data_IF_654055194342
#
_entry.id   IF_654055194342
#
_cell.length_a   1.000
_cell.length_b   1.000
_cell.length_c   1.000
_cell.angle_alpha   90.00
_cell.angle_beta   90.00
_cell.angle_gamma   90.00
#
_symmetry.space_group_name_H-M   'P 1'
#
loop_
_entity.id
_entity.type
_entity.pdbx_description
1 polymer ?
#
# COMPACT_ATOMS: atom_id res chain seq x y z
N UNK A 1 -8.21 9.23 17.63
CA UNK A 1 -8.49 7.82 16.67
C UNK A 1 -7.05 8.29 15.79
N UNK A 2 -6.36 7.00 16.09
CA UNK A 2 -5.55 6.60 14.64
C UNK A 2 -5.64 6.02 13.94
N UNK A 3 -5.92 7.00 12.86
CA UNK A 3 -5.73 5.75 12.12
C UNK A 3 -4.51 5.33 11.35
N UNK A 4 -4.37 3.82 12.24
CA UNK A 4 -3.29 3.17 12.47
C UNK A 4 -2.92 1.92 11.23
N UNK A 5 -3.19 2.85 9.96
CA UNK A 5 -2.63 1.97 8.80
C UNK A 5 -1.52 2.52 8.30
N UNK A 6 -0.10 2.46 8.89
CA UNK A 6 1.08 2.81 8.81
C UNK A 6 1.57 2.35 7.27
N UNK A 7 2.04 2.79 6.48
CA UNK A 7 2.65 2.71 5.16
C UNK A 7 3.71 1.37 5.64
N UNK A 8 4.37 1.56 6.37
CA UNK A 8 5.19 0.43 6.64
C UNK A 8 5.11 -0.87 7.07
N UNK A 9 3.92 -0.81 7.60
CA UNK A 9 2.69 -2.23 7.98
C UNK A 9 2.29 -2.65 6.43
N UNK A 10 1.54 -1.70 5.31
CA UNK A 10 1.38 -2.01 4.51
C UNK A 10 2.39 -2.42 3.39
N UNK A 11 3.96 -2.18 3.75
CA UNK A 11 4.78 -2.46 2.77
C UNK A 11 5.02 -4.45 3.45
N UNK A 12 4.99 -4.29 4.64
CA UNK A 12 5.18 -5.89 5.22
C UNK A 12 3.88 -7.08 4.73
N UNK A 13 2.66 -6.32 4.74
CA UNK A 13 1.83 -7.37 4.21
C UNK A 13 1.91 -7.55 2.47
N UNK A 14 2.68 -6.36 1.95
CA UNK A 14 2.99 -6.52 0.09
C UNK A 14 3.71 -7.46 0.06
N UNK A 15 5.10 -7.18 0.96
CA UNK A 15 6.18 -8.31 1.10
C UNK A 15 5.29 -10.12 1.37
N UNK A 16 5.12 -10.08 2.10
CA UNK A 16 4.63 -11.38 2.71
C UNK A 16 3.42 -11.46 1.27
N UNK A 17 2.89 -10.95 0.54
CA UNK A 17 1.92 -11.58 -0.46
C UNK A 17 3.50 -11.34 -2.02
N UNK A 18 4.31 -10.86 -2.38
CA UNK A 18 4.91 -10.76 -2.88
C UNK A 18 6.53 -12.31 -3.45
N UNK A 19 7.00 -12.19 -3.90
CA UNK A 19 8.38 -13.00 -4.26
C UNK A 19 9.37 -12.36 -3.66
N UNK A 20 9.30 -11.07 -3.02
CA UNK A 20 10.50 -9.98 -2.89
C UNK A 20 10.45 -10.15 -1.26
N UNK A 21 11.78 -10.27 -0.84
CA UNK A 21 11.98 -9.90 0.43
C UNK A 21 12.40 -7.93 0.91
N UNK A 22 12.73 -7.71 1.59
CA UNK A 22 12.95 -6.52 2.32
C UNK A 22 14.74 -6.26 1.78
N UNK A 23 15.34 -7.08 1.64
CA UNK A 23 16.97 -7.48 1.05
C UNK A 23 16.61 -6.79 -0.24
N UNK A 24 16.23 -7.32 -1.00
CA UNK A 24 15.51 -7.29 -2.76
C UNK A 24 14.83 -5.88 -2.98
N UNK A 25 14.04 -5.67 -2.19
CA UNK A 25 14.08 -3.89 -2.23
C UNK A 25 15.15 -2.70 -2.01
N UNK A 26 16.05 -3.22 -0.49
CA UNK A 26 17.00 -2.23 -0.20
C UNK A 26 18.13 -2.15 -1.99
N UNK A 27 18.43 -3.43 -2.33
CA UNK A 27 18.97 -3.73 -3.73
C UNK A 27 18.43 -3.18 -4.87
N UNK A 28 17.27 -3.14 -5.42
CA UNK A 28 16.69 -2.68 -5.95
C UNK A 28 16.21 -0.85 -6.01
N UNK A 29 16.26 -0.35 -5.04
CA UNK A 29 16.19 0.79 -4.53
C UNK A 29 17.77 1.04 -4.22
N UNK A 30 18.55 0.87 -4.23
CA UNK A 30 20.02 0.91 -3.57
C UNK A 30 19.92 2.39 -2.90
N UNK A 31 18.74 1.55 -1.34
CA UNK A 31 18.16 2.27 0.04
C UNK A 31 18.39 1.33 0.79
N UNK A 32 18.51 2.11 1.80
CA UNK A 32 18.62 0.81 3.51
C UNK A 32 16.53 0.85 3.70
N UNK A 33 16.97 -0.11 4.44
CA UNK A 33 14.95 -0.71 4.65
C UNK A 33 14.67 0.52 5.42
N UNK A 34 15.51 1.25 7.06
CA UNK A 34 15.20 2.35 7.44
C UNK A 34 14.77 3.88 6.67
N UNK A 35 15.57 3.59 5.93
CA UNK A 35 15.42 4.86 4.91
C UNK A 35 13.73 4.81 4.19
N UNK A 36 13.97 3.56 3.58
CA UNK A 36 12.70 2.99 2.99
C UNK A 36 11.29 3.45 3.97
N UNK A 37 11.43 2.61 5.37
CA UNK A 37 10.29 3.43 6.27
C UNK A 37 10.46 4.48 6.17
N UNK A 38 11.24 5.42 6.74
CA UNK A 38 11.17 6.64 7.31
C UNK A 38 10.65 7.71 6.08
N UNK A 39 10.96 7.79 4.76
CA UNK A 39 10.46 8.00 3.82
C UNK A 39 9.07 7.78 3.31
N UNK A 40 8.10 6.19 3.58
CA UNK A 40 7.19 5.93 3.32
C UNK A 40 5.89 6.55 4.32
N UNK A 41 6.62 6.61 5.95
CA UNK A 41 6.09 7.45 6.86
C UNK A 41 6.10 8.33 6.75
N UNK A 42 6.30 9.63 5.68
CA UNK A 42 6.78 10.81 6.20
C UNK A 42 5.41 11.97 5.67
N UNK A 43 5.44 12.68 6.56
CA UNK A 43 3.84 13.69 6.07
C UNK A 43 4.11 14.28 5.25
N UNK A 44 5.39 14.80 4.61
CA UNK A 44 5.32 15.50 3.06
C UNK A 44 5.02 14.49 2.45
N UNK A 45 4.58 15.25 1.21
CA UNK A 45 4.05 14.31 0.40
C UNK A 45 5.43 14.40 -0.72
N UNK A 46 6.06 15.63 -0.79
CA UNK A 46 7.28 15.59 -1.58
C UNK A 46 8.41 14.27 -1.66
N UNK A 47 8.25 13.89 -0.14
CA UNK A 47 9.75 12.78 0.27
C UNK A 47 8.79 11.36 0.22
N UNK A 48 7.40 11.46 0.59
CA UNK A 48 6.70 10.15 0.51
C UNK A 48 6.14 9.81 -0.76
N UNK A 49 5.77 10.50 -1.71
CA UNK A 49 4.98 10.38 -3.16
C UNK A 49 5.98 9.19 -4.07
N UNK A 50 7.27 10.35 -4.05
CA UNK A 50 8.24 9.04 -4.89
C UNK A 50 8.46 8.16 -4.64
N UNK A 51 8.75 8.17 -3.39
CA UNK A 51 9.06 6.55 -2.44
C UNK A 51 7.88 5.09 -2.86
N UNK A 52 6.72 5.91 -2.27
CA UNK A 52 5.12 5.02 -2.79
C UNK A 52 5.71 4.31 -4.12
N UNK A 53 5.92 5.31 -5.10
CA UNK A 53 5.82 5.06 -6.59
C UNK A 53 7.15 3.77 -6.98
N UNK A 54 8.31 4.10 -6.10
CA UNK A 54 9.65 3.60 -6.63
C UNK A 54 8.87 2.07 -5.50
N UNK A 55 8.61 1.97 -4.81
CA UNK A 55 8.15 0.34 -4.12
C UNK A 55 7.38 -0.23 -4.56
N UNK A 56 5.94 0.24 -4.96
CA UNK A 56 4.89 0.33 -5.67
C UNK A 56 5.10 -0.55 -7.19
N UNK A 57 6.11 -0.26 -7.82
CA UNK A 57 7.09 -0.24 -8.91
C UNK A 57 7.61 -1.55 -9.31
N UNK A 58 8.38 -1.91 -8.20
CA UNK A 58 9.16 -2.78 -7.27
C UNK A 58 8.47 -4.02 -6.96
N UNK A 59 7.63 -3.84 -6.39
CA UNK A 59 6.59 -5.08 -6.30
C UNK A 59 5.63 -5.22 -7.08
N UNK A 60 5.66 -4.67 -8.08
CA UNK A 60 4.66 -4.81 -9.41
C UNK A 60 3.36 -4.74 -8.64
N UNK A 61 2.62 -3.67 -7.61
CA UNK A 61 1.17 -3.56 -7.23
C UNK A 61 0.93 -1.58 -7.46
N UNK A 62 0.34 -1.20 -7.58
CA UNK A 62 -0.61 0.22 -8.01
C UNK A 62 -0.38 0.20 -6.56
N UNK A 63 0.02 1.72 -7.11
CA UNK A 63 0.50 2.86 -5.68
C UNK A 63 -0.87 3.67 -5.02
N UNK A 64 -1.88 3.18 -5.80
CA UNK A 64 -3.36 3.00 -4.38
C UNK A 64 -3.10 2.94 -3.69
N UNK A 65 -2.64 1.77 -3.41
CA UNK A 65 -2.50 0.85 -2.35
C UNK A 65 -2.10 1.48 -1.12
N UNK A 66 -0.84 1.77 -1.29
CA UNK A 66 0.35 2.55 0.21
C UNK A 66 -0.92 3.99 0.14
N UNK A 67 -1.69 4.60 -0.94
CA UNK A 67 -2.41 5.47 -0.62
C UNK A 67 -3.86 5.02 0.01
N UNK A 68 -4.25 3.84 0.44
CA UNK A 68 -5.31 3.31 1.22
C UNK A 68 -6.68 3.29 0.40
N UNK A 69 -6.40 3.18 -0.79
CA UNK A 69 -7.17 3.02 -1.97
C UNK A 69 -7.63 1.66 -2.21
N UNK A 70 -6.38 0.53 -2.21
CA UNK A 70 -6.00 -0.89 -2.17
C UNK A 70 -5.97 -1.83 -0.66
N UNK A 71 -6.68 -3.00 -0.80
CA UNK A 71 -6.08 -3.60 0.31
C UNK A 71 -6.00 -5.51 -0.27
N UNK A 72 -5.11 -5.92 0.29
CA UNK A 72 -5.44 -7.41 -0.20
C UNK A 72 -6.33 -8.26 0.23
N UNK A 73 -7.44 -9.02 -0.31
CA UNK A 73 -8.53 -9.96 0.20
C UNK A 73 -8.00 -11.34 0.87
N UNK A 74 -8.60 -11.84 1.25
CA UNK A 74 -8.53 -13.38 1.80
C UNK A 74 -7.60 -14.33 0.77
N UNK A 75 -7.86 -13.72 -0.11
CA UNK A 75 -6.73 -14.85 -1.60
C UNK A 75 -5.88 -14.41 -2.29
N UNK A 76 -5.51 -12.74 -1.48
CA UNK A 76 -3.94 -12.07 -1.67
C UNK A 76 -4.08 -11.71 -2.70
N UNK A 77 -5.44 -11.17 -3.50
CA UNK A 77 -5.56 -10.41 -4.49
C UNK A 77 -6.00 -8.60 -3.79
N UNK A 78 -5.35 -7.86 -4.59
CA UNK A 78 -5.62 -6.43 -4.38
C UNK A 78 -7.04 -5.92 -5.00
N UNK A 79 -7.68 -5.31 -4.08
CA UNK A 79 -9.05 -4.94 -4.06
C UNK A 79 -9.25 -3.60 -3.55
N UNK A 80 -10.00 -3.01 -4.20
CA UNK A 80 -10.68 -1.44 -3.94
C UNK A 80 -10.74 -1.61 -1.93
N UNK A 81 -10.49 -0.52 -1.73
CA UNK A 81 -10.20 -0.21 0.41
C UNK A 81 -11.58 0.12 0.10
N UNK A 82 -12.83 -0.51 -0.50
CA UNK A 82 -14.37 0.26 0.08
C UNK A 82 -14.68 0.35 1.44
N UNK A 83 -14.89 1.41 1.83
CA UNK A 83 -16.34 1.49 3.34
C UNK A 83 -16.86 0.72 2.62
N UNK A 84 -17.31 -0.34 3.77
CA UNK A 84 -18.41 -1.11 2.57
C UNK A 84 -19.81 -0.33 3.15
N UNK A 85 -19.94 0.28 2.30
CA UNK A 85 -21.44 1.06 2.28
C UNK A 85 -21.61 0.92 0.85
N UNK A 86 -22.03 -0.14 0.45
CA UNK A 86 -22.70 -0.68 -0.59
C UNK A 86 -24.14 -0.58 0.47
N UNK A 87 -24.69 0.58 0.32
CA UNK A 87 -25.82 0.59 0.53
C UNK A 87 -26.43 -0.31 -0.71
N UNK A 88 -26.87 -1.69 -0.04
CA UNK A 88 -27.69 -2.12 -1.05
C UNK A 88 -29.46 -1.74 -0.99
N UNK A 89 -29.09 -0.59 -2.03
CA UNK A 89 -30.71 0.13 -1.53
C UNK A 89 -31.07 1.22 -2.51
N UNK A 90 -30.61 1.09 -4.30
CA UNK A 90 -31.48 1.19 -5.45
C UNK A 90 -32.07 0.03 -5.59
N UNK A 91 -32.65 -0.37 -4.91
CA UNK A 91 -34.20 -0.88 -4.87
C UNK A 91 -35.18 0.62 -6.22
N UNK A 92 -35.50 -0.38 -6.91
CA UNK A 92 -36.59 0.28 -7.65
C UNK A 92 -37.37 0.96 -7.46
N UNK A 93 -37.74 1.77 -7.75
CA UNK A 93 -39.06 2.68 -8.18
C UNK A 93 -39.36 3.35 -9.17
N UNK A 94 -40.56 3.15 -10.07
CA UNK A 94 -40.81 3.75 -11.16
C UNK A 94 -41.28 5.26 -10.50
#
# INVERSE_FOLDING_TARGET
>A
MENNYSRTKMLQEALDHSSLTMEDLEEKLNMPFLEIYSKLESPDHEISTPIIRTVSDALGIPDAYFFDGLRYNEHGQLVPNSPSNYVDGWKDEI
#
